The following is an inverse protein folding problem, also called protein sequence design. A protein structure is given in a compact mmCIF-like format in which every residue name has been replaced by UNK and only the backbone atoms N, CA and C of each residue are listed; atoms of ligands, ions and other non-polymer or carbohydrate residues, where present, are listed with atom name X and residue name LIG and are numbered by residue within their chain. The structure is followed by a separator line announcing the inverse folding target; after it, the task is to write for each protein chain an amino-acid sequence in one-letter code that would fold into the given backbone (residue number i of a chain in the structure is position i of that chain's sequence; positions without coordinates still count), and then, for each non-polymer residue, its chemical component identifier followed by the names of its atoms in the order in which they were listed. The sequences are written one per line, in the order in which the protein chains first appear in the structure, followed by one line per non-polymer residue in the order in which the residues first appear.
data_IF_190741077614
#
_entry.id   IF_190741077614
#
_cell.length_a   1.000
_cell.length_b   1.000
_cell.length_c   1.000
_cell.angle_alpha   90.00
_cell.angle_beta   90.00
_cell.angle_gamma   90.00
#
_symmetry.space_group_name_H-M   'P 1'
#
loop_
_entity.id
_entity.type
_entity.pdbx_description
1 polymer ?
#
# COMPACT_ATOMS: atom_id res chain seq x y z
N UNK A 1 22.28 23.88 -8.43
CA UNK A 1 20.36 24.40 -8.22
C UNK A 1 20.04 23.21 -6.82
N UNK A 2 19.94 23.86 -5.81
CA UNK A 2 19.31 23.24 -4.51
C UNK A 2 18.05 23.32 -4.27
N UNK A 3 17.79 22.03 -4.57
CA UNK A 3 16.39 21.42 -4.06
C UNK A 3 16.19 21.80 -2.80
N UNK A 4 14.98 22.51 -2.45
CA UNK A 4 14.77 22.78 -0.56
C UNK A 4 13.92 21.55 -0.13
N UNK A 5 14.40 21.12 0.52
CA UNK A 5 13.66 19.80 1.11
C UNK A 5 12.15 20.12 1.88
N UNK A 6 11.74 21.82 1.83
CA UNK A 6 9.99 21.55 1.67
C UNK A 6 9.15 21.55 0.92
N UNK A 7 9.86 21.08 -0.31
CA UNK A 7 9.32 20.46 -1.90
C UNK A 7 9.13 19.37 -1.71
N UNK A 8 9.25 18.14 -0.94
CA UNK A 8 9.34 16.90 -0.85
C UNK A 8 8.22 16.69 0.04
N UNK A 9 8.14 18.02 0.92
CA UNK A 9 6.40 17.35 1.88
C UNK A 9 5.20 17.66 1.41
N UNK A 10 5.04 19.18 0.59
CA UNK A 10 4.14 19.76 -0.13
C UNK A 10 3.26 18.95 -1.49
N UNK A 11 4.73 17.94 -2.79
CA UNK A 11 4.08 17.00 -3.06
C UNK A 11 3.92 15.87 -2.55
N UNK A 12 3.52 15.46 -1.47
CA UNK A 12 3.67 13.89 -0.60
C UNK A 12 2.14 14.22 -0.34
N UNK A 13 1.79 15.21 0.26
CA UNK A 13 0.11 15.32 0.34
C UNK A 13 -0.64 15.56 -0.84
N UNK A 14 -0.26 15.91 -1.96
CA UNK A 14 -0.70 15.39 -3.34
C UNK A 14 -0.78 14.13 -3.87
N UNK A 15 0.34 13.25 -3.87
CA UNK A 15 0.33 12.26 -4.19
C UNK A 15 -0.66 11.02 -3.53
N UNK A 16 -0.86 11.17 -2.24
CA UNK A 16 -1.88 10.10 -2.04
C UNK A 16 -3.48 10.59 -2.03
N UNK A 17 -3.79 11.87 -2.34
CA UNK A 17 -5.02 12.44 -3.07
C UNK A 17 -5.31 11.90 -4.45
N UNK A 18 -4.26 11.46 -5.02
CA UNK A 18 -4.42 10.61 -6.26
C UNK A 18 -5.51 9.31 -6.01
N UNK A 19 -6.16 9.16 -6.68
CA UNK A 19 -7.44 8.40 -6.03
C UNK A 19 -6.91 6.61 -6.17
N UNK A 20 -6.13 6.01 -7.09
CA UNK A 20 -5.45 4.99 -7.02
C UNK A 20 -4.83 4.82 -6.03
N UNK A 21 -3.61 5.95 -5.55
CA UNK A 21 -3.12 5.56 -4.85
C UNK A 21 -3.64 5.78 -2.96
N UNK A 22 -4.96 6.81 -3.20
CA UNK A 22 -5.86 7.15 -2.02
C UNK A 22 -6.34 5.43 -1.52
N UNK A 23 -7.13 4.57 -2.53
CA UNK A 23 -7.79 3.57 -2.81
C UNK A 23 -6.33 2.20 -2.05
N UNK A 24 -5.64 2.68 -2.35
CA UNK A 24 -4.64 1.26 -1.75
C UNK A 24 -4.10 1.78 -0.69
N UNK A 25 -4.15 2.78 0.10
CA UNK A 25 -3.14 3.34 1.03
C UNK A 25 -4.62 2.80 2.02
N UNK A 26 -5.49 3.59 2.27
CA UNK A 26 -6.66 3.68 2.77
C UNK A 26 -7.13 2.44 2.90
N UNK A 27 -7.19 1.55 1.50
CA UNK A 27 -8.00 0.55 1.90
C UNK A 27 -6.83 -0.64 3.07
N UNK A 28 -5.65 -0.53 2.61
CA UNK A 28 -4.51 -1.13 3.14
C UNK A 28 -4.88 -0.57 5.63
N UNK A 29 -5.09 0.48 5.29
CA UNK A 29 -5.40 1.08 6.80
C UNK A 29 -6.37 0.59 7.23
N UNK A 30 -7.49 0.84 6.37
CA UNK A 30 -9.02 0.14 7.26
C UNK A 30 -9.00 -1.30 7.40
N UNK A 31 -8.37 -1.87 6.45
CA UNK A 31 -8.44 -3.15 6.57
C UNK A 31 -7.49 -4.11 7.79
N UNK A 32 -6.03 -3.13 7.57
CA UNK A 32 -5.52 -4.12 9.14
C UNK A 32 -6.17 -3.39 10.16
N UNK A 33 -6.67 -2.14 10.45
CA UNK A 33 -7.43 -1.55 11.72
C UNK A 33 -8.56 -2.42 11.93
N UNK A 34 -8.89 -3.01 11.20
CA UNK A 34 -10.09 -3.77 11.36
C UNK A 34 -9.77 -5.01 12.08
N UNK A 35 -8.11 -5.75 11.60
CA UNK A 35 -7.61 -7.01 11.87
C UNK A 35 -7.58 -6.66 13.57
N UNK A 36 -6.58 -5.11 14.24
CA UNK A 36 -6.07 -5.24 15.33
C UNK A 36 -7.37 -5.06 16.17
N UNK A 37 -8.43 -4.50 15.80
CA UNK A 37 -9.62 -3.68 17.14
C UNK A 37 -10.38 -4.88 16.73
N UNK A 38 -10.67 -5.75 15.74
CA UNK A 38 -11.47 -7.07 15.77
C UNK A 38 -12.87 -6.45 15.41
N UNK A 39 -13.67 -4.74 15.21
CA UNK A 39 -14.04 -4.25 14.60
C UNK A 39 -14.96 -4.43 13.41
N UNK A 40 -15.42 -4.57 12.62
CA UNK A 40 -16.32 -4.31 11.35
C UNK A 40 -16.42 -2.37 11.06
N UNK A 41 -16.39 -1.77 12.08
CA UNK A 41 -16.51 -0.41 11.63
C UNK A 41 -15.22 0.02 10.50
N UNK A 42 -14.03 -0.22 10.52
CA UNK A 42 -13.00 0.38 9.57
C UNK A 42 -13.41 -0.30 8.02
N UNK A 43 -13.73 -1.86 8.40
CA UNK A 43 -14.08 -2.48 6.98
C UNK A 43 -15.20 -1.61 6.39
N UNK A 44 -16.14 -1.60 6.99
CA UNK A 44 -17.26 -0.57 6.54
C UNK A 44 -16.81 1.01 5.95
N UNK A 45 -16.05 1.33 6.44
CA UNK A 45 -15.50 2.76 5.75
C UNK A 45 -14.34 2.49 5.12
N UNK A 46 -13.37 1.61 4.27
CA UNK A 46 -12.83 0.72 3.49
C UNK A 46 -13.79 0.74 2.44
N UNK A 47 -15.06 0.44 2.88
CA UNK A 47 -15.94 -0.23 1.95
C UNK A 47 -16.60 1.66 0.63
N UNK A 48 -17.25 2.47 2.09
CA UNK A 48 -17.53 4.03 1.72
C UNK A 48 -16.78 4.37 0.96
N UNK A 49 -14.99 4.34 1.24
CA UNK A 49 -13.88 5.24 0.34
C UNK A 49 -14.24 4.31 -1.30
N UNK A 50 -14.33 2.93 -1.33
CA UNK A 50 -14.26 2.47 -2.40
C UNK A 50 -15.37 2.51 -3.30
N UNK A 51 -17.03 2.57 -2.55
CA UNK A 51 -18.02 2.67 -3.48
C UNK A 51 -18.10 4.56 -3.51
N UNK A 52 -17.30 5.42 -3.36
CA UNK A 52 -17.54 6.76 -3.23
C UNK A 52 -16.66 7.06 -4.44
N UNK A 53 -15.41 6.43 -4.57
CA UNK A 53 -14.47 6.99 -5.92
C UNK A 53 -14.71 5.95 -6.74
N UNK A 54 -15.47 4.34 -6.74
CA UNK A 54 -15.79 3.58 -8.06
C UNK A 54 -16.92 3.26 -8.52
N UNK A 55 -17.92 3.41 -7.13
CA UNK A 55 -19.36 2.91 -8.15
C UNK A 55 -19.24 1.57 -7.39
N UNK A 56 -20.55 1.16 -6.75
CA UNK A 56 -20.93 -0.12 -6.55
C UNK A 56 -20.44 -1.46 -6.75
N UNK A 57 -20.21 -1.35 -8.30
CA UNK A 57 -20.31 -2.65 -8.72
C UNK A 57 -18.48 -3.08 -8.76
N UNK A 58 -17.66 -1.75 -9.47
CA UNK A 58 -16.74 -1.49 -9.12
C UNK A 58 -15.80 -1.83 -8.10
N UNK A 59 -16.05 -1.43 -6.60
CA UNK A 59 -15.79 -1.23 -5.48
C UNK A 59 -16.18 -2.72 -4.95
N UNK A 60 -17.46 -3.35 -5.38
CA UNK A 60 -17.34 -4.55 -5.28
C UNK A 60 -16.04 -6.15 -5.33
N UNK A 61 -15.45 -5.46 -6.92
CA UNK A 61 -14.54 -6.30 -7.20
C UNK A 61 -12.88 -5.72 -6.42
N UNK A 62 -12.86 -4.70 -6.49
CA UNK A 62 -11.72 -4.18 -5.72
C UNK A 62 -11.39 -4.92 -4.11
N UNK A 63 -12.40 -4.42 -4.23
CA UNK A 63 -12.63 -4.79 -2.23
C UNK A 63 -12.65 -6.05 -1.65
N UNK A 64 -13.44 -6.85 -2.56
CA UNK A 64 -13.05 -8.63 -2.46
C UNK A 64 -11.60 -9.05 -3.05
N UNK A 65 -10.59 -8.19 -3.71
CA UNK A 65 -9.38 -8.72 -4.13
C UNK A 65 -8.46 -8.12 -2.89
N UNK A 66 -8.53 -6.39 -2.49
CA UNK A 66 -8.02 -5.95 -1.28
C UNK A 66 -8.42 -7.08 0.13
N UNK A 67 -9.54 -7.32 0.26
CA UNK A 67 -9.64 -8.29 1.56
C UNK A 67 -9.11 -9.77 1.29
N UNK A 68 -8.95 -10.23 0.15
CA UNK A 68 -8.33 -11.45 0.08
C UNK A 68 -6.39 -11.40 0.51
N UNK A 69 -6.07 -10.11 -0.47
CA UNK A 69 -4.15 -9.65 -0.46
C UNK A 69 -4.24 -9.54 0.67
N UNK A 70 -4.87 -8.46 1.83
CA UNK A 70 -4.67 -8.05 3.29
C UNK A 70 -4.47 -9.20 4.19
N UNK A 71 -5.80 -10.19 4.10
CA UNK A 71 -6.27 -11.17 5.18
C UNK A 71 -4.31 -12.20 5.05
N UNK A 72 -4.66 -12.61 3.53
CA UNK A 72 -3.45 -13.46 3.11
C UNK A 72 -1.69 -13.08 3.86
N UNK A 73 -1.78 -11.84 3.66
CA UNK A 73 -0.95 -11.09 4.04
C UNK A 73 -0.26 -10.81 5.47
N UNK A 74 -1.70 -10.81 6.29
CA UNK A 74 -1.91 -10.63 7.81
C UNK A 74 -1.22 -11.82 8.11
N UNK A 75 -1.48 -13.04 7.72
CA UNK A 75 -1.10 -14.19 8.24
C UNK A 75 -0.13 -14.92 7.61
N UNK A 76 1.10 -14.55 6.90
CA UNK A 76 2.52 -14.41 6.09
C UNK A 76 3.49 -13.55 6.42
N UNK A 77 2.97 -12.67 6.81
CA UNK A 77 3.84 -11.45 7.51
C UNK A 77 5.07 -11.74 8.33
N UNK A 78 6.38 -11.37 8.13
CA UNK A 78 7.18 -11.55 8.57
C UNK A 78 7.34 -11.10 10.54
N UNK A 79 7.14 -9.95 10.02
CA UNK A 79 6.41 -8.71 11.28
C UNK A 79 5.14 -8.68 11.40
N UNK A 80 4.68 -8.39 12.60
CA UNK A 80 3.38 -7.48 13.13
C UNK A 80 3.41 -6.51 11.74
N UNK A 81 2.23 -6.37 11.06
CA UNK A 81 2.04 -5.12 9.77
C UNK A 81 1.34 -3.97 11.01
N UNK A 82 1.96 -2.32 10.44
CA UNK A 82 1.69 -1.87 11.30
C UNK A 82 0.62 -0.71 10.06
N UNK A 83 -0.01 0.10 10.77
CA UNK A 83 -0.44 1.84 9.79
C UNK A 83 -0.59 2.30 10.62
N UNK A 84 -0.16 3.71 9.72
CA UNK A 84 -1.12 5.10 10.65
C UNK A 84 -2.52 5.40 10.67
N UNK A 85 -3.12 5.96 11.50
CA UNK A 85 -4.38 6.55 11.39
C UNK A 85 -5.06 6.75 10.35
N UNK A 86 -5.87 6.22 9.58
CA UNK A 86 -7.14 6.97 8.59
C UNK A 86 -7.09 7.81 8.10
N UNK A 87 -6.66 8.65 6.60
CA UNK A 87 -6.85 10.16 6.74
C UNK A 87 -5.12 10.72 7.08
N UNK A 88 -4.21 10.00 7.76
CA UNK A 88 -2.77 10.58 7.97
C UNK A 88 -2.15 11.09 6.60
N UNK A 89 -1.73 11.95 6.43
CA UNK A 89 -0.56 12.81 5.83
C UNK A 89 0.67 11.73 5.50
N UNK A 90 0.82 11.15 6.23
CA UNK A 90 2.59 10.46 6.22
C UNK A 90 2.42 8.53 6.48
N UNK A 91 3.59 8.54 6.05
CA UNK A 91 3.47 6.67 6.12
C UNK A 91 4.28 5.97 6.32
N UNK A 92 4.09 5.10 6.99
CA UNK A 92 5.02 4.30 8.12
C UNK A 92 6.01 3.32 7.19
N UNK A 93 7.16 2.52 7.22
CA UNK A 93 7.53 1.70 6.41
C UNK A 93 6.61 0.25 6.09
N UNK A 94 5.61 -0.10 6.73
CA UNK A 94 5.19 -1.01 6.39
C UNK A 94 4.13 -0.68 4.64
N UNK A 95 3.19 0.66 5.32
CA UNK A 95 2.90 1.42 3.96
C UNK A 95 3.42 2.12 2.70
N UNK A 96 4.74 1.99 2.93
CA UNK A 96 5.93 2.23 2.20
C UNK A 96 6.18 1.16 1.23
N UNK A 97 6.08 -0.30 1.66
CA UNK A 97 6.89 -1.31 0.78
C UNK A 97 4.92 -1.99 0.77
N UNK A 98 4.08 -1.74 0.89
CA UNK A 98 2.42 -2.61 0.01
C UNK A 98 2.69 -1.64 -1.05
N UNK A 99 2.77 0.11 -0.79
CA UNK A 99 2.80 0.26 -2.29
C UNK A 99 3.17 0.87 -3.15
N UNK A 100 4.52 0.22 -2.58
CA UNK A 100 6.12 -0.30 -3.71
C UNK A 100 5.40 -1.27 -4.19
N UNK A 101 4.92 -2.44 -3.54
CA UNK A 101 4.67 -4.02 -3.77
C UNK A 101 3.30 -3.42 -4.92
N UNK A 102 2.08 -3.13 -5.15
CA UNK A 102 1.53 -2.59 -5.79
C UNK A 102 1.51 -2.31 -7.24
N UNK A 103 2.55 -0.70 -6.97
CA UNK A 103 2.86 -0.32 -7.75
C UNK A 103 4.00 -1.02 -8.61
N UNK A 104 4.79 -1.77 -7.92
CA UNK A 104 5.32 -2.62 -8.76
C UNK A 104 4.72 -4.10 -9.81
N UNK A 105 3.88 -4.45 -9.48
CA UNK A 105 3.45 -5.06 -9.76
C UNK A 105 2.48 -4.55 -11.05
N UNK A 106 2.12 -3.40 -10.87
CA UNK A 106 0.97 -2.51 -11.74
C UNK A 106 2.25 -2.21 -13.42
N UNK A 107 2.89 -2.16 -13.06
CA UNK A 107 4.15 -1.15 -13.54
C UNK A 107 5.47 -2.50 -14.33
N UNK A 108 5.60 -3.95 -13.89
CA UNK A 108 6.17 -4.77 -14.32
C UNK A 108 7.66 -4.40 -13.68
N UNK A 109 7.91 -3.49 -12.25
CA UNK A 109 9.13 -4.10 -11.33
C UNK A 109 9.47 -4.90 -10.68
N UNK A 110 10.03 -5.83 -11.42
CA UNK A 110 10.29 -7.21 -10.68
C UNK A 110 11.32 -7.03 -9.79
N UNK A 111 12.09 -6.28 -9.77
CA UNK A 111 12.86 -5.91 -8.55
C UNK A 111 12.77 -5.25 -7.28
N UNK A 112 11.93 -4.23 -7.57
CA UNK A 112 11.06 -3.47 -6.10
C UNK A 112 9.82 -4.78 -5.69
N UNK A 113 9.03 -5.17 -6.24
CA UNK A 113 8.32 -6.24 -6.05
C UNK A 113 9.44 -6.93 -5.03
N UNK A 114 9.94 -7.96 -5.89
CA UNK A 114 10.64 -8.49 -4.83
C UNK A 114 11.48 -8.24 -3.52
N UNK A 115 11.52 -7.08 -3.42
CA UNK A 115 12.38 -6.17 -2.66
C UNK A 115 11.37 -6.00 -1.45
N UNK A 116 9.97 -5.46 -2.16
CA UNK A 116 9.08 -5.17 -0.48
C UNK A 116 8.65 -6.94 -0.49
N UNK A 117 8.43 -8.05 -1.13
CA UNK A 117 7.82 -9.20 -0.50
C UNK A 117 8.47 -9.74 0.42
N UNK A 118 10.06 -9.29 0.02
CA UNK A 118 11.12 -10.12 0.90
C UNK A 118 11.04 -9.20 2.53
N UNK A 119 11.02 -7.93 2.22
CA UNK A 119 10.71 -7.27 3.17
C UNK A 119 9.28 -7.23 4.00
N UNK A 120 8.50 -7.86 3.60
CA UNK A 120 7.50 -7.79 4.48
C UNK A 120 6.79 -8.92 4.61
N UNK A 121 7.44 -10.05 3.77
CA UNK A 121 6.24 -12.01 4.15
C UNK A 121 7.67 -12.78 4.64
N UNK A 122 7.82 -13.64 5.31
CA UNK A 122 8.59 -14.73 5.45
C UNK A 122 8.40 -15.38 3.66
N UNK A 123 9.46 -16.24 3.95
CA UNK A 123 10.42 -16.57 2.69
C UNK A 123 9.41 -17.79 2.07
N UNK A 124 8.93 -18.64 3.13
CA UNK A 124 8.17 -19.88 2.70
C UNK A 124 6.51 -19.45 2.56
N UNK A 125 6.25 -18.42 2.29
CA UNK A 125 5.06 -17.64 2.16
C UNK A 125 4.54 -16.76 0.84
N UNK A 126 5.97 -16.26 0.61
CA UNK A 126 6.08 -15.52 -0.69
C UNK A 126 5.14 -15.39 -1.62
N UNK A 127 5.22 -16.80 -2.26
CA UNK A 127 4.26 -17.20 -3.55
C UNK A 127 2.73 -16.93 -3.35
N UNK A 128 2.25 -17.39 -1.75
CA UNK A 128 1.08 -17.04 -1.15
C UNK A 128 0.33 -15.32 -1.70
N UNK A 129 1.13 -14.34 -0.92
CA UNK A 129 1.15 -13.11 -0.85
C UNK A 129 1.34 -12.72 -2.16
N UNK A 130 2.69 -12.97 -2.77
CA UNK A 130 2.44 -12.33 -4.31
C UNK A 130 1.29 -12.47 -5.24
N UNK A 131 1.11 -13.86 -5.08
CA UNK A 131 -0.31 -14.57 -5.77
C UNK A 131 -1.35 -13.41 -5.38
N UNK A 132 -2.12 -13.19 -4.70
CA UNK A 132 -2.86 -12.75 -3.70
C UNK A 132 -2.81 -11.44 -4.33
N UNK A 133 -1.63 -10.67 -3.74
CA UNK A 133 -0.86 -9.11 -4.40
C UNK A 133 -1.29 -8.93 -5.50
N UNK A 134 -0.93 -10.14 -6.40
CA UNK A 134 -1.13 -9.95 -8.29
C UNK A 134 -2.52 -9.76 -8.48
N UNK A 135 -3.56 -10.03 -8.14
CA UNK A 135 -4.76 -10.19 -8.05
C UNK A 135 -5.69 -9.11 -8.12
N UNK A 136 -5.23 -8.52 -6.54
CA UNK A 136 -5.54 -6.89 -6.31
C UNK A 136 -4.83 -6.06 -7.32
N UNK A 137 -3.98 -6.02 -7.81
CA UNK A 137 -3.32 -5.27 -8.82
C UNK A 137 -3.53 -5.35 -9.73
N UNK A 138 -3.62 -6.57 -10.65
CA UNK A 138 -5.04 -6.80 -11.62
C UNK A 138 -6.11 -6.13 -11.74
N UNK A 139 -6.74 -6.34 -10.95
CA UNK A 139 -8.37 -5.97 -10.26
C UNK A 139 -8.17 -4.51 -10.47
N UNK A 140 -7.06 -3.99 -10.36
CA UNK A 140 -7.12 -2.34 -9.63
C UNK A 140 -6.85 -1.81 -11.21
N UNK A 141 -5.70 -2.81 -11.85
CA UNK A 141 -5.45 -1.98 -13.13
C UNK A 141 -6.61 -2.19 -14.21
N UNK A 142 -7.26 -3.25 -14.08
CA UNK A 142 -8.55 -3.54 -15.05
C UNK A 142 -9.84 -2.32 -14.47
N UNK A 143 -9.51 -1.80 -13.78
CA UNK A 143 -10.40 -0.67 -13.13
C UNK A 143 -10.12 0.94 -13.54
N UNK A 144 -9.20 0.66 -14.19
CA UNK A 144 -7.91 2.20 -14.23
C UNK A 144 -7.49 2.53 -12.86
N UNK A 145 -7.10 1.58 -12.34
CA UNK A 145 -6.87 2.45 -11.29
C UNK A 145 -5.02 1.74 -10.85
N UNK A 146 -4.42 3.13 -11.37
CA UNK A 146 -3.17 2.55 -11.95
C UNK A 146 -1.99 3.59 -10.73
N UNK A 147 -1.32 2.79 -9.90
CA UNK A 147 -0.70 3.55 -9.37
C UNK A 147 0.45 4.20 -9.97
N UNK A 148 1.44 5.58 -9.62
CA UNK A 148 2.80 6.26 -10.45
C UNK A 148 3.54 4.94 -9.51
N UNK A 149 4.95 4.75 -10.74
CA UNK A 149 5.72 4.17 -10.36
C UNK A 149 6.59 4.53 -9.31
N UNK A 150 6.61 3.85 -8.47
CA UNK A 150 7.30 4.55 -6.69
C UNK A 150 8.89 3.76 -7.48
N UNK A 151 9.90 4.68 -7.40
CA UNK A 151 11.29 4.43 -7.79
C UNK A 151 11.63 3.69 -6.53
N UNK A 152 12.55 2.30 -6.92
CA UNK A 152 13.47 1.38 -6.30
C UNK A 152 14.40 1.84 -5.05
N UNK A 153 14.51 3.15 -5.32
CA UNK A 153 15.09 4.17 -4.02
C UNK A 153 14.65 4.38 -3.32
N UNK A 154 13.33 4.83 -3.72
CA UNK A 154 12.04 5.14 -2.14
C UNK A 154 11.99 4.04 -1.80
N UNK A 155 11.59 2.84 -2.30
CA UNK A 155 11.21 1.54 -1.38
C UNK A 155 12.49 1.08 -0.20
N UNK A 156 13.81 1.25 -1.35
CA UNK A 156 15.49 0.72 -0.49
C UNK A 156 15.45 2.00 0.60
N UNK A 157 15.58 3.39 0.21
CA UNK A 157 15.35 3.95 1.79
C UNK A 157 14.53 3.95 2.81
N UNK A 158 13.36 3.06 2.92
CA UNK A 158 12.63 2.94 3.99
C UNK A 158 13.16 1.54 4.95
N UNK A 159 13.73 1.06 4.33
CA UNK A 159 14.51 -0.38 4.51
C UNK A 159 16.07 0.10 5.65
N UNK A 160 16.29 0.89 4.72
CA UNK A 160 17.61 1.41 5.16
C UNK A 160 17.69 1.96 6.92
N UNK A 161 18.85 0.78 7.48
CA UNK A 161 18.63 0.96 9.40
C UNK A 161 19.12 2.33 9.69
N UNK A 162 20.07 3.63 8.85
CA UNK A 162 20.31 4.45 9.05
C UNK A 162 19.10 5.47 9.00
N UNK A 163 18.82 5.96 10.57
CA UNK A 163 17.37 6.69 10.27
C UNK A 163 17.68 7.81 9.88
N UNK A 164 16.77 8.57 9.52
CA UNK A 164 16.27 10.12 9.01
C UNK A 164 17.44 10.88 9.50
N UNK A 165 18.70 10.85 9.11
CA UNK A 165 19.34 12.26 8.79
C UNK A 165 18.79 13.55 8.46
N UNK A 166 18.50 13.93 9.53
CA UNK A 166 17.90 15.40 9.19
C UNK A 166 18.98 16.07 8.95
N UNK A 167 18.84 16.29 7.54
CA UNK A 167 19.81 17.64 6.83
C UNK A 167 19.14 18.74 7.23
N UNK A 168 20.31 19.47 8.17
CA UNK A 168 20.11 21.00 8.96
C UNK A 168 20.46 21.53 7.72
#
# INVERSE_FOLDING_TARGET
MNMQVSNLFETSSHYFERQAEKLVLEGYRHWTAGFETGSVIPWEMAWTVYTQELGLDKAKRAVTELSHFIRTLHFCAACQLKAFPYGSMHICREECLLMGLISALQNGDDTTRDVCLDALVCSSRIAEVKKAAQDYAQTMTELEQVLLPIPHYAVACVLSPAGYKTFH
#
